data_IF_042064929265
#
_entry.id   IF_042064929265
#
_cell.length_a   1.000
_cell.length_b   1.000
_cell.length_c   1.000
_cell.angle_alpha   90.00
_cell.angle_beta   90.00
_cell.angle_gamma   90.00
#
_symmetry.space_group_name_H-M   'P 1'
#
loop_
_entity.id
_entity.type
_entity.pdbx_description
1 polymer ?
#
# COMPACT_ATOMS: atom_id res chain seq x y z
N UNK A 1 91.09 36.90 -52.24
CA UNK A 1 89.54 36.77 -51.47
C UNK A 1 88.62 35.65 -51.34
N UNK A 2 88.45 35.58 -50.58
CA UNK A 2 87.54 34.36 -49.47
C UNK A 2 86.05 33.78 -49.76
N UNK A 3 86.19 33.09 -50.51
CA UNK A 3 84.75 32.56 -50.80
C UNK A 3 84.52 31.40 -49.31
N UNK A 4 83.29 32.53 -48.52
CA UNK A 4 83.05 32.71 -47.31
C UNK A 4 83.08 30.78 -46.61
N UNK A 5 82.08 30.34 -47.80
CA UNK A 5 81.60 28.97 -47.26
C UNK A 5 81.95 27.38 -48.31
N UNK A 6 82.50 27.31 -47.64
CA UNK A 6 82.91 25.94 -48.28
C UNK A 6 83.64 24.60 -47.35
N UNK A 7 83.08 23.66 -46.56
CA UNK A 7 83.42 22.33 -46.70
C UNK A 7 84.95 21.94 -45.76
N UNK A 8 85.04 20.84 -44.69
CA UNK A 8 84.43 19.82 -44.64
C UNK A 8 84.58 19.24 -43.00
N UNK A 9 83.95 18.08 -42.67
CA UNK A 9 84.01 16.47 -41.55
C UNK A 9 83.36 16.97 -40.32
N UNK A 10 82.65 16.21 -40.03
CA UNK A 10 83.11 14.76 -38.72
C UNK A 10 82.40 14.72 -37.38
N UNK A 11 82.00 13.24 -37.05
CA UNK A 11 81.72 12.62 -36.04
C UNK A 11 80.51 12.22 -35.37
N UNK A 12 79.93 11.16 -36.02
CA UNK A 12 79.45 10.16 -34.97
C UNK A 12 78.47 10.95 -33.70
N UNK A 13 77.64 10.43 -33.58
CA UNK A 13 77.00 9.74 -32.62
C UNK A 13 75.70 9.01 -33.04
N UNK A 14 75.56 7.88 -33.04
CA UNK A 14 74.71 6.75 -33.21
C UNK A 14 74.04 6.27 -31.28
N UNK A 15 72.46 5.85 -31.26
CA UNK A 15 72.28 5.21 -30.15
C UNK A 15 71.30 6.79 -29.57
N UNK A 16 69.81 6.71 -29.38
CA UNK A 16 69.32 5.37 -29.52
C UNK A 16 67.85 5.53 -29.66
N UNK A 17 67.12 4.47 -30.89
CA UNK A 17 65.90 3.74 -30.35
C UNK A 17 64.67 5.10 -30.36
N UNK A 18 63.90 5.14 -31.74
CA UNK A 18 62.99 3.99 -31.97
C UNK A 18 62.79 2.95 -31.44
N UNK A 19 62.19 3.29 -30.18
CA UNK A 19 61.40 2.26 -29.24
C UNK A 19 59.74 3.08 -29.00
N UNK A 20 59.47 2.39 -30.17
CA UNK A 20 58.04 2.04 -31.05
C UNK A 20 57.18 1.46 -29.97
N UNK A 21 56.72 2.53 -28.88
CA UNK A 21 56.27 2.27 -28.02
C UNK A 21 54.27 2.74 -28.78
N UNK A 22 54.40 1.67 -29.58
CA UNK A 22 52.66 1.56 -29.70
C UNK A 22 51.53 0.51 -29.26
N UNK A 23 51.87 0.35 -28.03
CA UNK A 23 51.50 0.44 -27.27
C UNK A 23 49.76 1.19 -27.04
N UNK A 24 48.72 0.53 -27.58
CA UNK A 24 47.69 1.34 -27.48
C UNK A 24 47.05 1.75 -26.34
N UNK A 25 47.03 3.39 -26.44
CA UNK A 25 46.72 3.64 -24.77
C UNK A 25 45.67 2.83 -24.36
N UNK A 26 45.47 2.32 -22.77
CA UNK A 26 44.67 1.50 -22.15
C UNK A 26 43.45 2.15 -22.33
N UNK A 27 42.51 1.82 -22.96
CA UNK A 27 41.31 2.83 -23.01
C UNK A 27 40.27 1.94 -21.91
N UNK A 28 39.81 2.60 -20.52
CA UNK A 28 38.85 2.36 -19.53
C UNK A 28 37.73 3.45 -19.42
N UNK A 29 36.62 2.51 -19.15
CA UNK A 29 35.24 3.27 -18.04
C UNK A 29 36.10 3.89 -16.77
N UNK A 30 35.89 4.81 -16.35
CA UNK A 30 35.90 5.54 -14.98
C UNK A 30 34.98 4.47 -14.16
N UNK A 31 35.51 3.34 -13.10
CA UNK A 31 35.14 2.79 -12.67
C UNK A 31 34.04 3.52 -11.66
N UNK A 32 34.18 4.79 -10.77
CA UNK A 32 33.42 5.59 -10.04
C UNK A 32 32.00 6.26 -10.84
N UNK A 33 32.49 6.44 -12.16
CA UNK A 33 31.13 6.79 -12.76
C UNK A 33 30.33 5.47 -13.34
N UNK A 34 31.02 4.36 -13.29
CA UNK A 34 30.22 3.22 -13.19
C UNK A 34 29.43 2.46 -12.45
N UNK A 35 29.80 2.65 -11.24
CA UNK A 35 29.49 3.18 -9.71
C UNK A 35 27.67 3.69 -9.55
N UNK A 36 27.92 5.43 -10.01
CA UNK A 36 26.80 6.29 -10.24
C UNK A 36 25.64 5.37 -11.38
N UNK A 37 25.93 5.20 -12.36
CA UNK A 37 25.38 4.59 -13.45
C UNK A 37 24.72 3.63 -13.10
N UNK A 38 25.05 2.83 -12.25
CA UNK A 38 24.52 1.68 -11.74
C UNK A 38 23.34 2.10 -10.61
N UNK A 39 23.45 3.34 -9.76
CA UNK A 39 22.35 3.64 -9.19
C UNK A 39 20.75 3.59 -9.91
N UNK A 40 21.11 4.02 -11.22
CA UNK A 40 19.92 4.16 -12.23
C UNK A 40 19.83 3.17 -12.99
N UNK A 41 20.83 2.34 -13.70
CA UNK A 41 20.73 1.01 -14.30
C UNK A 41 20.85 -0.53 -13.67
N UNK A 42 20.71 -0.25 -12.51
CA UNK A 42 21.07 -1.84 -11.58
C UNK A 42 22.98 -1.64 -11.74
N UNK A 43 23.19 -2.57 -10.90
CA UNK A 43 24.62 -3.16 -10.31
C UNK A 43 24.73 -4.27 -11.78
N UNK A 44 23.86 -4.99 -12.23
CA UNK A 44 24.14 -5.39 -13.70
C UNK A 44 24.65 -4.96 -15.07
N UNK A 45 24.35 -3.48 -14.93
CA UNK A 45 24.82 -2.76 -15.88
C UNK A 45 26.29 -2.30 -15.55
N UNK A 46 26.60 -1.70 -14.17
CA UNK A 46 28.08 -1.76 -13.37
C UNK A 46 29.33 -2.65 -13.48
N UNK A 47 28.42 -3.83 -13.25
CA UNK A 47 29.41 -5.55 -13.33
C UNK A 47 29.52 -5.54 -14.45
N UNK A 48 28.80 -5.51 -15.89
CA UNK A 48 29.14 -5.95 -17.09
C UNK A 48 30.91 -4.47 -17.90
N UNK A 49 30.42 -3.31 -17.27
CA UNK A 49 31.64 -2.55 -17.38
C UNK A 49 32.91 -2.76 -16.79
N UNK A 50 33.10 -2.98 -15.28
CA UNK A 50 33.75 -3.46 -14.21
C UNK A 50 34.72 -4.80 -14.93
N UNK A 51 33.83 -5.71 -15.50
CA UNK A 51 34.37 -6.92 -16.10
C UNK A 51 35.24 -6.56 -17.19
N UNK A 52 34.65 -5.60 -18.29
CA UNK A 52 34.82 -5.42 -19.83
C UNK A 52 36.35 -4.36 -19.26
N UNK A 53 36.79 -3.68 -17.97
CA UNK A 53 37.61 -2.79 -17.49
C UNK A 53 38.76 -4.20 -17.28
N UNK A 54 38.23 -4.98 -16.65
CA UNK A 54 39.77 -5.53 -15.89
C UNK A 54 39.67 -6.61 -17.20
N UNK A 55 39.42 -7.33 -17.97
CA UNK A 55 39.41 -7.71 -19.23
C UNK A 55 40.54 -7.20 -20.49
N UNK A 56 40.33 -5.85 -20.18
CA UNK A 56 41.50 -4.54 -21.04
C UNK A 56 42.74 -4.62 -20.27
N UNK A 57 42.80 -4.60 -18.93
CA UNK A 57 43.83 -4.80 -18.24
C UNK A 57 44.38 -5.91 -18.21
N UNK A 58 43.84 -7.15 -18.67
CA UNK A 58 44.47 -7.87 -18.99
C UNK A 58 44.27 -9.34 -17.64
N UNK A 59 43.58 -8.90 -16.32
CA UNK A 59 43.49 -9.30 -15.63
C UNK A 59 42.58 -10.27 -15.49
N UNK A 60 42.45 -11.49 -15.82
CA UNK A 60 41.09 -12.78 -16.40
C UNK A 60 40.52 -12.84 -15.01
N UNK A 61 41.00 -13.23 -13.97
CA UNK A 61 40.74 -13.21 -12.69
C UNK A 61 39.53 -12.29 -12.28
N UNK A 62 40.15 -11.41 -12.16
CA UNK A 62 39.17 -10.10 -11.70
C UNK A 62 38.41 -10.21 -12.53
N UNK A 63 38.35 -9.95 -13.96
CA UNK A 63 37.31 -9.98 -15.20
C UNK A 63 36.20 -11.17 -14.72
N UNK A 64 36.53 -12.79 -14.40
CA UNK A 64 35.62 -13.16 -13.91
C UNK A 64 34.90 -12.99 -12.67
N UNK A 65 35.56 -12.78 -11.86
CA UNK A 65 35.06 -12.08 -10.62
C UNK A 65 33.54 -11.05 -10.55
N UNK A 66 34.21 -10.29 -11.33
CA UNK A 66 33.30 -9.15 -11.92
C UNK A 66 32.18 -9.54 -12.80
N UNK A 67 32.13 -10.58 -13.52
CA UNK A 67 31.22 -11.33 -14.58
C UNK A 67 30.52 -12.32 -13.66
N UNK A 68 30.77 -12.70 -12.53
CA UNK A 68 29.53 -13.36 -11.90
C UNK A 68 28.83 -12.78 -11.38
N UNK A 69 29.33 -11.16 -10.58
CA UNK A 69 28.13 -10.31 -9.77
C UNK A 69 27.20 -9.51 -11.03
N UNK A 70 27.19 -10.03 -12.36
CA UNK A 70 25.94 -9.77 -13.54
C UNK A 70 24.95 -10.95 -13.07
N UNK A 71 25.69 -12.06 -12.96
CA UNK A 71 24.34 -13.32 -12.64
C UNK A 71 23.70 -13.12 -11.14
N UNK A 72 24.97 -12.83 -10.19
CA UNK A 72 24.48 -12.48 -9.42
C UNK A 72 23.15 -11.26 -9.12
N UNK A 73 23.21 -10.62 -9.46
CA UNK A 73 22.86 -9.35 -9.95
C UNK A 73 21.72 -9.26 -10.62
N UNK A 74 21.03 -10.48 -11.75
CA UNK A 74 20.44 -10.67 -12.50
C UNK A 74 19.48 -11.49 -11.68
N UNK A 75 20.32 -12.49 -10.34
CA UNK A 75 19.14 -13.60 -9.65
C UNK A 75 18.74 -12.21 -8.85
N UNK A 76 18.90 -11.55 -8.20
CA UNK A 76 18.87 -10.79 -7.50
C UNK A 76 17.46 -9.64 -8.15
N UNK A 77 17.69 -9.96 -9.15
CA UNK A 77 16.05 -8.89 -9.83
C UNK A 77 15.34 -9.59 -10.13
N UNK A 78 15.15 -11.14 -10.37
CA UNK A 78 14.30 -11.55 -10.76
C UNK A 78 13.63 -12.02 -9.09
N UNK A 79 14.60 -12.48 -8.14
CA UNK A 79 14.19 -12.93 -7.10
C UNK A 79 13.45 -11.14 -6.31
N UNK A 80 13.54 -10.53 -6.53
CA UNK A 80 12.60 -9.74 -6.64
C UNK A 80 11.37 -8.89 -7.05
N UNK A 81 11.31 -9.61 -8.37
CA UNK A 81 10.28 -9.46 -8.69
C UNK A 81 9.03 -10.72 -8.08
N UNK A 82 9.97 -11.49 -8.14
CA UNK A 82 9.09 -12.50 -7.33
C UNK A 82 8.72 -11.93 -6.15
N UNK A 83 9.09 -11.82 -5.15
CA UNK A 83 9.44 -11.07 -4.09
C UNK A 83 7.94 -9.74 -3.98
N UNK A 84 7.88 -9.30 -5.05
CA UNK A 84 6.55 -8.61 -5.41
C UNK A 84 5.22 -8.82 -5.13
N UNK A 85 5.64 -10.56 -5.99
CA UNK A 85 3.79 -10.69 -5.81
C UNK A 85 3.59 -11.95 -4.40
N UNK A 86 4.59 -11.44 -3.54
CA UNK A 86 4.34 -12.35 -2.36
C UNK A 86 4.02 -11.41 -1.45
N UNK A 87 3.09 -11.39 -0.43
CA UNK A 87 2.69 -10.81 0.83
C UNK A 87 3.79 -11.01 1.59
N UNK A 88 5.09 -11.81 1.63
CA UNK A 88 6.18 -11.04 2.61
C UNK A 88 7.30 -10.32 2.21
N UNK A 89 6.29 -8.90 1.27
CA UNK A 89 7.70 -7.90 0.74
C UNK A 89 6.80 -6.50 1.80
N UNK A 90 6.91 -7.06 3.20
CA UNK A 90 7.29 -5.81 4.17
C UNK A 90 7.76 -4.66 3.95
N UNK A 91 7.64 -3.70 4.91
CA UNK A 91 8.47 -2.61 5.23
C UNK A 91 10.22 -2.68 4.59
N UNK A 92 10.37 -3.97 4.93
CA UNK A 92 12.10 -4.26 5.29
C UNK A 92 12.36 -4.22 3.54
N UNK A 93 11.20 -5.23 3.16
CA UNK A 93 11.68 -5.34 1.69
C UNK A 93 12.18 -4.44 0.78
N UNK A 94 11.80 -3.10 0.46
CA UNK A 94 11.49 -1.51 -0.13
C UNK A 94 13.38 -1.39 0.24
N UNK A 95 14.36 -1.97 1.13
CA UNK A 95 15.60 -1.13 1.40
C UNK A 95 16.22 -2.58 0.96
N UNK A 96 15.97 -3.58 0.12
CA UNK A 96 17.06 -4.94 0.24
C UNK A 96 18.01 -4.18 -1.25
N UNK A 97 17.31 -3.62 -2.57
CA UNK A 97 17.93 -3.28 -3.66
C UNK A 97 19.20 -2.37 -3.00
N UNK A 98 18.83 -1.39 -2.16
CA UNK A 98 20.05 -0.50 -1.65
C UNK A 98 20.77 -1.07 -1.43
N UNK A 99 20.60 -2.22 0.00
CA UNK A 99 21.85 -2.89 0.70
C UNK A 99 22.47 -3.57 -0.26
N UNK A 100 21.98 -4.04 -1.57
CA UNK A 100 22.32 -5.19 -2.48
C UNK A 100 23.28 -4.03 -3.34
N UNK A 101 22.71 -3.31 -3.78
CA UNK A 101 23.76 -2.04 -4.08
C UNK A 101 25.11 -1.60 -3.81
N UNK A 102 24.45 -1.49 -2.27
CA UNK A 102 26.14 -1.11 -1.58
C UNK A 102 27.03 -2.25 -1.10
N UNK A 103 26.29 -3.26 -0.81
CA UNK A 103 27.40 -4.94 -0.84
C UNK A 103 28.11 -5.10 -2.17
N UNK A 104 27.42 -5.12 -3.47
CA UNK A 104 28.12 -4.94 -5.01
C UNK A 104 28.80 -3.79 -4.93
N UNK A 105 28.40 -2.13 -4.81
CA UNK A 105 30.10 -1.51 -4.97
C UNK A 105 30.75 -1.78 -3.74
N UNK A 106 31.03 -1.97 -2.64
CA UNK A 106 32.22 -2.23 -2.01
C UNK A 106 33.00 -3.61 -2.61
N UNK A 107 31.93 -5.08 -2.63
CA UNK A 107 32.71 -6.19 -3.33
C UNK A 107 33.09 -6.01 -4.99
N UNK A 108 33.44 -4.92 -5.78
CA UNK A 108 33.54 -5.35 -6.94
C UNK A 108 33.81 -3.72 -7.55
N UNK A 109 32.82 -2.73 -7.49
CA UNK A 109 33.50 -1.48 -8.14
C UNK A 109 34.71 -0.76 -7.00
N UNK A 110 34.26 -0.78 -6.26
CA UNK A 110 35.78 -0.21 -5.08
C UNK A 110 36.94 -1.29 -5.19
N UNK A 111 36.71 -2.45 -5.80
CA UNK A 111 38.33 -3.05 -5.85
C UNK A 111 38.63 -2.25 -6.86
N UNK A 112 38.48 -2.07 -8.10
CA UNK A 112 39.01 -1.53 -9.34
C UNK A 112 39.32 -0.07 -9.11
N UNK A 113 38.74 0.58 -8.68
CA UNK A 113 38.91 1.84 -8.63
C UNK A 113 40.66 2.40 -7.54
N UNK A 114 40.22 0.81 -6.30
CA UNK A 114 41.63 0.88 -5.80
C UNK A 114 42.78 0.59 -6.48
N UNK A 115 42.65 -0.85 -7.20
CA UNK A 115 43.33 -1.00 -8.35
C UNK A 115 44.29 -0.58 -8.81
N UNK A 116 43.45 0.64 -9.94
CA UNK A 116 43.79 1.20 -10.79
C UNK A 116 44.85 2.55 -9.68
N UNK A 117 44.11 3.21 -8.62
CA UNK A 117 45.40 4.06 -7.83
C UNK A 117 46.50 3.38 -7.43
N UNK A 118 46.43 2.06 -6.49
CA UNK A 118 47.44 1.54 -6.02
C UNK A 118 48.64 1.14 -6.95
N UNK A 119 48.29 0.43 -8.74
CA UNK A 119 49.00 0.30 -9.38
C UNK A 119 49.51 1.48 -9.98
N UNK A 120 49.10 2.67 -10.09
CA UNK A 120 49.15 3.87 -10.89
C UNK A 120 48.82 3.73 -12.28
N UNK A 121 48.00 3.25 -12.54
CA UNK A 121 47.58 2.91 -14.06
C UNK A 121 47.30 3.64 -14.92
N UNK A 122 47.99 4.56 -15.81
CA UNK A 122 47.31 6.38 -16.34
C UNK A 122 46.54 5.50 -17.98
N UNK A 123 45.39 5.77 -17.81
CA UNK A 123 44.43 5.30 -18.70
C UNK A 123 43.86 6.40 -19.37
N UNK A 124 43.35 5.97 -20.96
CA UNK A 124 42.59 7.25 -20.95
C UNK A 124 40.99 6.94 -20.68
N UNK A 125 40.36 8.03 -20.77
CA UNK A 125 38.40 8.11 -20.17
C UNK A 125 37.78 7.20 -21.63
N UNK A 126 37.15 6.01 -21.50
CA UNK A 126 36.61 5.70 -22.66
C UNK A 126 34.78 6.70 -22.33
N UNK A 127 34.51 6.83 -23.46
CA UNK A 127 33.08 7.73 -23.73
C UNK A 127 31.97 7.26 -23.48
N UNK A 128 30.99 7.53 -22.48
CA UNK A 128 30.10 6.44 -21.92
C UNK A 128 28.64 7.02 -23.18
N UNK A 129 28.68 7.60 -24.33
CA UNK A 129 28.02 7.73 -24.76
C UNK A 129 27.09 6.22 -25.40
N UNK A 130 27.66 5.41 -25.62
CA UNK A 130 27.53 4.03 -26.23
C UNK A 130 26.89 3.25 -25.29
N UNK A 131 27.73 2.74 -24.29
CA UNK A 131 26.78 2.09 -22.96
C UNK A 131 25.75 2.89 -22.54
N UNK A 132 25.37 3.91 -22.66
CA UNK A 132 24.19 5.02 -21.85
C UNK A 132 23.24 4.65 -23.22
N UNK A 133 23.29 4.57 -24.31
CA UNK A 133 22.61 4.89 -25.55
C UNK A 133 21.38 3.15 -25.52
N UNK A 134 22.63 2.39 -25.17
CA UNK A 134 22.15 0.92 -25.11
C UNK A 134 21.33 0.81 -23.92
N UNK A 135 21.65 0.87 -22.73
CA UNK A 135 21.01 0.67 -21.72
C UNK A 135 19.72 1.64 -21.53
N UNK A 136 19.55 2.32 -21.91
CA UNK A 136 18.16 3.55 -21.50
C UNK A 136 16.86 2.61 -22.15
N UNK A 137 17.26 1.90 -23.35
CA UNK A 137 15.81 1.73 -23.40
C UNK A 137 15.43 0.39 -23.21
N UNK A 138 16.43 -0.37 -22.27
CA UNK A 138 16.40 -1.56 -21.63
C UNK A 138 15.95 -1.38 -20.02
N UNK A 139 16.23 -0.01 -19.86
CA UNK A 139 15.29 0.64 -18.32
C UNK A 139 13.95 1.00 -18.77
N UNK A 140 13.96 1.73 -19.55
CA UNK A 140 12.31 2.12 -20.39
C UNK A 140 11.56 1.16 -20.75
N UNK A 141 11.90 -0.35 -20.93
CA UNK A 141 11.17 -1.40 -21.27
C UNK A 141 10.85 -2.36 -20.15
N UNK A 142 11.82 -2.19 -18.95
CA UNK A 142 12.09 -2.91 -17.61
C UNK A 142 11.14 -1.50 -16.69
N UNK A 143 11.12 0.03 -16.79
CA UNK A 143 9.98 0.38 -15.96
C UNK A 143 8.55 0.40 -16.74
N UNK A 144 8.79 0.17 -17.78
CA UNK A 144 7.37 0.26 -18.20
C UNK A 144 6.66 -1.31 -17.72
N UNK A 145 7.34 -2.31 -17.98
CA UNK A 145 6.79 -3.87 -17.81
C UNK A 145 6.39 -3.64 -16.07
N UNK A 146 6.93 -2.87 -15.14
CA UNK A 146 6.77 -2.80 -13.66
C UNK A 146 5.72 -1.64 -13.50
N UNK A 147 5.75 -0.95 -14.49
CA UNK A 147 4.21 0.08 -14.37
C UNK A 147 3.07 -0.45 -14.93
N UNK A 148 3.14 -1.45 -16.13
CA UNK A 148 1.90 -1.93 -16.31
C UNK A 148 1.98 -3.08 -16.08
N UNK A 149 2.28 -3.38 -14.80
CA UNK A 149 1.46 -4.39 -13.99
C UNK A 149 0.63 -3.69 -13.07
N UNK A 150 -0.60 -3.49 -13.86
CA UNK A 150 -1.87 -2.86 -13.42
C UNK A 150 -2.14 -4.44 -12.15
N UNK A 151 -2.00 -4.22 -11.20
CA UNK A 151 -2.26 -5.37 -10.24
C UNK A 151 -3.83 -5.83 -10.81
N UNK A 152 -2.70 -7.44 -11.57
CA UNK A 152 -4.11 -8.18 -12.02
C UNK A 152 -4.90 -8.46 -10.80
N UNK A 153 -5.90 -7.47 -10.75
CA UNK A 153 -6.86 -7.96 -9.53
C UNK A 153 -7.20 -9.74 -10.63
N UNK A 154 -6.48 -10.25 -10.23
CA UNK A 154 -6.78 -11.62 -9.72
C UNK A 154 -7.80 -11.26 -8.78
N UNK A 155 -9.09 -11.75 -8.78
CA UNK A 155 -10.04 -11.82 -8.18
C UNK A 155 -9.15 -12.52 -6.90
N UNK A 156 -8.86 -11.65 -5.95
CA UNK A 156 -8.93 -12.34 -4.34
C UNK A 156 -9.82 -12.30 -3.94
N UNK A 157 -10.76 -13.78 -4.31
CA UNK A 157 -11.47 -14.18 -3.03
C UNK A 157 -10.84 -14.43 -2.06
N UNK A 158 -10.36 -13.40 -1.44
CA UNK A 158 -10.28 -13.34 0.11
C UNK A 158 -11.66 -12.67 0.40
N UNK A 159 -12.39 -13.43 0.14
CA UNK A 159 -13.13 -13.59 1.60
C UNK A 159 -12.65 -14.36 2.53
N UNK A 160 -12.00 -13.17 3.26
CA UNK A 160 -11.54 -13.66 4.75
C UNK A 160 -12.55 -14.37 5.58
N UNK A 161 -12.01 -15.77 5.38
CA UNK A 161 -12.61 -16.87 6.13
C UNK A 161 -13.01 -16.38 7.36
N UNK A 162 -14.23 -16.10 7.55
CA UNK A 162 -15.17 -15.60 8.76
C UNK A 162 -15.21 -13.86 8.66
N UNK A 163 -14.80 -13.32 7.45
CA UNK A 163 -14.92 -11.76 7.59
C UNK A 163 -16.66 -11.78 8.02
N UNK A 164 -17.14 -12.13 7.51
CA UNK A 164 -19.26 -11.87 7.83
C UNK A 164 -19.21 -12.56 9.49
N UNK A 165 -18.32 -13.44 9.96
CA UNK A 165 -18.68 -13.67 11.48
C UNK A 165 -17.72 -12.21 12.22
N UNK A 166 -16.85 -11.76 12.03
CA UNK A 166 -16.31 -10.95 12.45
C UNK A 166 -16.98 -9.35 12.37
N UNK A 167 -17.30 -9.24 10.99
CA UNK A 167 -18.78 -8.17 11.14
C UNK A 167 -19.44 -8.46 11.66
N UNK A 168 -20.50 -9.66 12.20
CA UNK A 168 -21.80 -10.15 12.44
C UNK A 168 -21.56 -9.43 13.76
N UNK A 169 -20.58 -9.89 14.41
CA UNK A 169 -19.99 -9.68 16.32
C UNK A 169 -20.14 -8.43 15.73
N UNK A 170 -19.48 -7.14 15.50
CA UNK A 170 -18.96 -6.17 15.72
C UNK A 170 -20.35 -5.85 15.41
N UNK A 171 -21.55 -5.73 14.27
CA UNK A 171 -22.97 -5.19 14.67
C UNK A 171 -23.79 -5.43 15.62
N UNK A 172 -23.40 -6.38 15.87
CA UNK A 172 -24.42 -7.20 17.23
C UNK A 172 -23.35 -5.93 18.82
N UNK A 173 -22.45 -5.58 18.59
CA UNK A 173 -21.89 -4.91 19.79
C UNK A 173 -22.41 -3.55 19.02
N UNK A 174 -22.24 -2.96 18.20
CA UNK A 174 -23.30 -1.61 17.42
C UNK A 174 -24.54 -1.78 18.34
N UNK A 175 -25.02 -2.34 17.98
CA UNK A 175 -26.94 -2.41 17.87
C UNK A 175 -27.41 -2.72 19.62
N UNK A 176 -26.27 -3.55 20.27
CA UNK A 176 -26.25 -3.72 21.91
C UNK A 176 -26.16 -2.77 22.41
N UNK A 177 -24.47 -1.93 22.14
CA UNK A 177 -23.67 -0.77 23.01
C UNK A 177 -24.40 0.54 22.52
N UNK A 178 -24.86 0.89 21.18
CA UNK A 178 -24.55 1.87 20.99
C UNK A 178 -26.12 2.40 21.23
N UNK A 179 -27.03 1.22 20.56
CA UNK A 179 -28.76 1.27 20.76
C UNK A 179 -29.16 0.88 21.07
N UNK A 180 -28.77 -0.25 22.51
CA UNK A 180 -29.19 -0.44 23.69
C UNK A 180 -30.58 -1.51 23.35
N UNK A 181 -30.25 -2.44 21.93
CA UNK A 181 -31.34 -3.17 21.53
C UNK A 181 -30.71 -4.27 22.12
N UNK A 182 -31.91 -5.26 22.03
CA UNK A 182 -31.68 -7.03 22.33
C UNK A 182 -31.46 -7.79 21.01
N UNK A 183 -31.69 -7.36 20.03
CA UNK A 183 -32.18 -7.87 18.76
C UNK A 183 -30.72 -8.22 18.19
N UNK A 184 -30.45 -9.63 17.95
CA UNK A 184 -29.27 -9.91 17.34
C UNK A 184 -29.13 -10.09 15.63
N UNK A 185 -27.97 -9.45 15.35
CA UNK A 185 -28.08 -10.42 13.48
C UNK A 185 -28.07 -11.80 13.32
N UNK A 186 -28.57 -12.33 12.99
CA UNK A 186 -28.68 -14.16 12.58
C UNK A 186 -28.03 -14.77 11.29
N UNK A 187 -27.94 -13.55 10.66
CA UNK A 187 -27.72 -13.68 9.24
C UNK A 187 -27.18 -12.79 8.62
N UNK A 188 -25.81 -12.75 7.53
CA UNK A 188 -25.41 -11.64 7.00
C UNK A 188 -24.91 -11.66 5.42
N UNK A 189 -25.24 -11.27 4.60
CA UNK A 189 -24.73 -11.34 2.97
C UNK A 189 -23.82 -10.29 3.25
N UNK A 190 -22.56 -10.12 2.51
CA UNK A 190 -21.60 -9.39 2.35
C UNK A 190 -21.03 -9.58 0.54
N UNK A 191 -21.07 -8.22 -0.07
CA UNK A 191 -20.88 -8.27 -1.28
C UNK A 191 -19.45 -7.50 -1.38
N UNK A 192 -18.21 -7.73 -2.35
CA UNK A 192 -17.35 -6.42 -2.39
C UNK A 192 -17.29 -5.64 -3.46
N UNK A 193 -17.38 -4.18 -3.47
CA UNK A 193 -18.09 -3.16 -4.33
C UNK A 193 -16.51 -2.81 -4.74
N UNK A 194 -15.62 -2.56 -4.16
CA UNK A 194 -14.35 -2.15 -3.96
C UNK A 194 -13.31 -2.68 -3.36
N UNK A 195 -11.89 -2.81 -3.76
CA UNK A 195 -11.03 -3.16 -2.93
C UNK A 195 -11.09 -2.65 -1.28
N UNK A 196 -11.18 -3.69 -0.07
CA UNK A 196 -10.87 -3.22 0.95
C UNK A 196 -12.16 -2.31 1.18
N UNK A 197 -13.73 -2.51 0.32
CA UNK A 197 -14.71 -1.14 0.34
C UNK A 197 -16.45 -2.99 0.14
N UNK A 198 -16.65 -3.28 1.24
CA UNK A 198 -17.73 -4.15 1.15
C UNK A 198 -19.41 -3.57 1.43
N UNK A 199 -20.25 -4.11 0.62
CA UNK A 199 -21.67 -3.80 1.07
C UNK A 199 -22.11 -5.39 1.95
N UNK A 200 -22.94 -4.83 2.74
CA UNK A 200 -23.54 -6.11 3.50
C UNK A 200 -25.10 -5.91 3.91
N UNK A 201 -25.70 -6.98 3.61
CA UNK A 201 -27.19 -6.62 4.35
C UNK A 201 -27.30 -7.53 5.57
N UNK A 202 -27.79 -6.95 6.71
CA UNK A 202 -27.60 -7.92 8.26
C UNK A 202 -29.15 -8.37 7.93
N UNK A 203 -29.39 -9.43 8.27
CA UNK A 203 -31.11 -9.62 8.76
C UNK A 203 -30.78 -10.13 10.48
N UNK A 204 -31.95 -9.36 11.44
CA UNK A 204 -32.02 -9.50 12.40
C UNK A 204 -33.05 -10.95 12.61
N UNK A 205 -32.59 -11.40 14.36
CA UNK A 205 -33.74 -12.42 14.71
C UNK A 205 -35.15 -11.85 14.82
N UNK A 206 -35.62 -10.59 14.45
CA UNK A 206 -37.26 -10.00 14.39
C UNK A 206 -37.67 -10.39 12.72
N UNK A 207 -36.65 -10.84 11.96
CA UNK A 207 -36.80 -10.58 10.43
C UNK A 207 -36.57 -9.27 10.02
N UNK A 208 -36.02 -8.09 10.69
CA UNK A 208 -35.91 -6.97 9.90
C UNK A 208 -34.14 -7.02 9.44
N UNK A 209 -34.39 -6.50 8.71
CA UNK A 209 -33.01 -6.28 7.10
C UNK A 209 -32.56 -5.09 6.68
N UNK A 210 -31.53 -4.54 7.16
CA UNK A 210 -30.79 -3.53 6.71
C UNK A 210 -29.36 -3.86 6.38
N UNK A 211 -28.72 -2.49 6.01
CA UNK A 211 -27.40 -2.32 4.78
C UNK A 211 -26.50 -1.76 5.83
N UNK A 212 -25.35 -2.24 5.71
CA UNK A 212 -23.98 -2.07 6.33
C UNK A 212 -22.74 -1.99 5.36
N UNK A 213 -22.57 -0.11 5.40
CA UNK A 213 -21.22 -0.48 4.57
C UNK A 213 -19.91 -1.28 5.84
N UNK A 214 -19.20 -1.85 5.09
CA UNK A 214 -17.75 -2.47 5.74
C UNK A 214 -16.47 -1.87 5.09
N UNK A 215 -15.69 -1.32 5.21
CA UNK A 215 -14.16 -0.64 5.12
C UNK A 215 -12.87 -1.44 5.91
N UNK A 216 -12.27 -2.01 5.17
CA UNK A 216 -11.28 -2.79 5.64
C UNK A 216 -9.84 -1.92 5.44
N UNK A 217 -9.12 -1.64 6.21
CA UNK A 217 -8.13 -1.09 6.49
C UNK A 217 -6.96 -2.22 7.03
N UNK A 218 -5.67 -1.87 7.04
CA UNK A 218 -4.69 -2.40 6.44
C UNK A 218 -4.71 -3.26 8.21
N UNK A 219 -4.93 -2.90 8.95
CA UNK A 219 -5.35 -3.82 10.59
C UNK A 219 -6.45 -3.55 11.01
N UNK A 220 -7.64 -2.59 10.61
CA UNK A 220 -8.78 -2.72 11.49
C UNK A 220 -9.93 -2.64 10.38
N UNK A 221 -10.93 -2.69 10.83
CA UNK A 221 -12.34 -2.82 10.47
C UNK A 221 -13.55 -1.99 10.53
N UNK A 222 -13.70 -1.50 10.01
CA UNK A 222 -14.52 -0.04 9.92
C UNK A 222 -15.90 -0.84 9.96
N UNK A 223 -16.84 -0.64 10.27
CA UNK A 223 -18.42 -0.97 10.21
C UNK A 223 -19.02 0.11 9.97
N UNK A 224 -20.14 0.41 9.43
CA UNK A 224 -20.66 1.70 9.35
C UNK A 224 -22.34 1.08 8.99
N UNK A 225 -23.30 1.55 10.23
CA UNK A 225 -24.84 1.27 9.25
C UNK A 225 -24.99 2.51 8.13
N UNK A 226 -26.19 2.04 7.22
CA UNK A 226 -26.51 2.73 6.39
C UNK A 226 -27.40 4.24 7.31
N UNK A 227 -27.45 5.32 6.28
CA UNK A 227 -28.65 5.68 6.92
C UNK A 227 -30.05 5.54 7.51
N UNK A 228 -30.35 4.74 6.85
CA UNK A 228 -31.92 3.93 6.83
C UNK A 228 -32.02 3.16 8.10
N UNK A 229 -30.41 2.39 8.76
CA UNK A 229 -30.55 1.19 9.45
C UNK A 229 -30.13 2.08 10.67
N UNK A 230 -29.15 3.24 10.84
CA UNK A 230 -28.84 4.16 11.96
C UNK A 230 -30.77 4.92 12.22
N UNK A 231 -31.22 5.51 11.25
CA UNK A 231 -32.89 5.91 11.56
C UNK A 231 -33.68 4.58 11.88
N UNK A 232 -33.54 3.43 11.68
CA UNK A 232 -34.32 2.83 12.01
C UNK A 232 -34.18 2.04 13.64
N UNK A 233 -32.94 2.34 13.80
CA UNK A 233 -32.74 1.78 15.30
C UNK A 233 -32.95 2.92 16.01
N UNK A 234 -32.78 4.00 15.77
CA UNK A 234 -33.34 5.29 16.57
C UNK A 234 -34.64 5.05 16.69
N UNK A 235 -35.56 4.86 15.75
CA UNK A 235 -37.04 4.80 15.92
C UNK A 235 -37.64 4.02 16.89
N UNK A 236 -37.02 2.38 16.83
CA UNK A 236 -36.96 1.33 17.95
C UNK A 236 -36.30 1.85 19.39
N UNK A 237 -35.68 2.50 19.32
CA UNK A 237 -34.82 2.92 21.00
C UNK A 237 -36.15 4.33 21.10
N UNK A 238 -36.82 4.82 20.66
CA UNK A 238 -37.78 5.57 20.92
C UNK A 238 -38.75 4.84 21.63
N UNK A 239 -39.21 4.29 20.55
CA UNK A 239 -40.33 2.93 20.62
C UNK A 239 -40.41 2.58 22.30
N UNK A 240 -39.26 1.81 22.86
CA UNK A 240 -38.70 1.03 24.13
C UNK A 240 -38.86 2.68 24.95
N UNK A 241 -37.63 3.45 24.80
CA UNK A 241 -38.34 4.56 25.89
C UNK A 241 -39.31 4.86 26.30
N UNK A 242 -40.42 4.85 25.26
CA UNK A 242 -41.66 5.56 24.80
C UNK A 242 -42.61 4.62 26.19
N UNK A 243 -42.20 2.81 25.70
CA UNK A 243 -43.14 2.12 26.81
C UNK A 243 -43.21 2.39 28.48
N UNK A 244 -41.40 2.57 28.30
CA UNK A 244 -41.11 3.08 29.89
C UNK A 244 -41.75 4.17 30.75
N UNK A 245 -41.50 4.98 29.67
CA UNK A 245 -41.93 6.18 30.16
C UNK A 245 -43.54 6.58 30.24
N UNK A 246 -44.82 5.68 29.37
CA UNK A 246 -46.00 5.74 29.09
C UNK A 246 -46.47 4.90 30.50
N UNK A 247 -45.39 4.02 31.11
CA UNK A 247 -45.87 3.22 32.13
C UNK A 247 -45.42 3.73 33.49
N UNK A 248 -44.56 3.99 33.33
CA UNK A 248 -44.17 5.28 34.31
C UNK A 248 -45.24 6.96 34.78
N UNK A 249 -45.51 6.93 34.02
CA UNK A 249 -46.96 8.19 33.56
C UNK A 249 -47.74 7.83 34.43
N UNK A 250 -48.22 6.54 34.26
CA UNK A 250 -49.37 5.86 34.38
C UNK A 250 -49.49 5.67 36.33
N UNK A 251 -48.15 4.68 36.44
CA UNK A 251 -48.06 4.46 37.21
C UNK A 251 -47.97 5.48 38.80
N UNK A 252 -47.50 7.21 38.29
CA UNK A 252 -47.50 8.34 38.96
C UNK A 252 -49.31 8.74 39.46
N UNK A 253 -49.57 8.60 37.93
CA UNK A 253 -51.20 8.63 37.82
C UNK A 253 -51.84 7.80 38.50
N UNK A 254 -51.65 6.66 39.39
CA UNK A 254 -52.21 5.75 40.34
C UNK A 254 -52.92 4.85 39.23
N UNK A 255 -53.17 4.86 38.11
CA UNK A 255 -53.44 4.09 36.84
C UNK A 255 -52.34 2.66 36.59
N UNK A 256 -52.57 1.54 37.31
CA UNK A 256 -51.72 0.58 37.09
C UNK A 256 -51.92 -0.32 36.53
N UNK A 257 -53.27 -0.52 35.63
CA UNK A 257 -53.67 -1.15 34.69
C UNK A 257 -54.42 -0.44 33.55
N UNK A 258 -54.67 -0.47 32.33
CA UNK A 258 -53.53 -1.49 31.49
C UNK A 258 -52.16 -1.18 31.69
N UNK A 259 -51.09 -2.10 31.24
CA UNK A 259 -49.67 -1.60 30.97
C UNK A 259 -49.34 -1.22 29.80
N UNK A 260 -48.97 -0.22 28.95
CA UNK A 260 -48.36 -0.47 27.75
C UNK A 260 -47.58 -1.62 27.94
N UNK A 261 -47.45 -2.29 26.36
CA UNK A 261 -46.79 -2.89 26.13
C UNK A 261 -45.88 -2.99 24.72
N UNK A 262 -46.29 -2.02 24.21
CA UNK A 262 -45.84 -1.41 22.94
C UNK A 262 -46.25 -0.21 22.29
N UNK A 263 -44.88 0.52 21.50
CA UNK A 263 -45.50 1.64 20.83
C UNK A 263 -45.23 1.59 19.37
N UNK A 264 -46.17 1.79 18.68
CA UNK A 264 -45.85 1.88 17.38
C UNK A 264 -46.25 2.71 17.03
N UNK A 265 -46.41 2.55 14.82
CA UNK A 265 -47.13 3.95 14.25
C UNK A 265 -46.26 5.18 14.42
N UNK A 266 -44.94 5.01 14.61
CA UNK A 266 -44.53 6.41 14.94
C UNK A 266 -44.42 7.13 13.23
N UNK A 267 -45.10 8.47 13.69
CA UNK A 267 -45.88 9.28 12.49
C UNK A 267 -44.21 10.19 13.08
N UNK A 268 -43.46 10.84 12.40
CA UNK A 268 -42.77 11.89 12.30
C UNK A 268 -43.64 13.36 11.98
N UNK A 269 -43.77 14.18 12.94
CA UNK A 269 -44.33 15.82 12.47
C UNK A 269 -42.96 16.58 12.21
N UNK A 270 -42.24 16.91 12.92
CA UNK A 270 -40.74 17.59 12.54
C UNK A 270 -39.37 16.97 13.36
N UNK A 271 -38.60 17.97 13.00
CA UNK A 271 -37.16 17.43 13.48
C UNK A 271 -37.43 16.79 14.99
N UNK A 272 -37.94 16.95 15.80
CA UNK A 272 -38.10 16.57 17.31
C UNK A 272 -39.44 15.42 17.85
N UNK A 273 -40.66 16.12 17.11
CA UNK A 273 -41.66 15.64 18.02
C UNK A 273 -42.14 14.43 16.29
N UNK A 274 -42.93 13.38 17.15
CA UNK A 274 -43.48 12.05 16.59
C UNK A 274 -44.73 12.13 17.42
N UNK A 275 -46.24 12.05 16.76
CA UNK A 275 -46.97 10.62 16.94
C UNK A 275 -46.58 9.08 16.78
N UNK A 276 -47.17 8.65 18.08
CA UNK A 276 -47.38 7.80 17.94
C UNK A 276 -48.36 6.81 19.12
N UNK A 277 -49.02 5.58 18.48
CA UNK A 277 -50.01 4.55 19.24
C UNK A 277 -49.30 3.61 20.41
N UNK A 278 -49.45 3.95 21.55
CA UNK A 278 -49.21 2.65 22.42
C UNK A 278 -50.33 1.74 22.63
N UNK A 279 -49.91 1.10 22.48
CA UNK A 279 -50.96 -0.35 22.53
C UNK A 279 -50.43 -1.12 24.10
N UNK A 280 -51.88 -1.36 24.74
CA UNK A 280 -52.07 -1.39 26.54
C UNK A 280 -52.06 -2.69 26.34
N UNK A 281 -51.97 -3.65 27.72
CA UNK A 281 -52.15 -4.98 28.00
C UNK A 281 -53.64 -5.70 27.79
N UNK A 282 -54.41 -4.46 27.50
CA UNK A 282 -56.48 -4.80 26.87
C UNK A 282 -56.37 -4.82 25.86
N UNK A 283 -55.54 -4.44 24.93
CA UNK A 283 -55.45 -4.16 23.38
C UNK A 283 -55.96 -2.66 23.21
N UNK A 284 -56.09 -1.79 24.34
CA UNK A 284 -56.58 -0.66 23.95
C UNK A 284 -55.44 0.72 24.03
N UNK A 285 -55.91 1.03 22.79
CA UNK A 285 -54.58 2.05 22.08
C UNK A 285 -54.49 3.45 22.49
N UNK A 286 -53.81 3.70 22.79
CA UNK A 286 -53.42 5.56 23.33
C UNK A 286 -52.59 6.10 22.16
N UNK A 287 -53.19 7.66 21.81
CA UNK A 287 -52.19 8.47 20.96
C UNK A 287 -51.18 8.87 22.51
N UNK A 288 -50.15 8.98 21.83
CA UNK A 288 -48.87 9.48 22.43
C UNK A 288 -48.51 10.60 21.62
N UNK A 289 -47.98 12.12 21.93
CA UNK A 289 -46.60 12.60 21.53
C UNK A 289 -45.56 12.81 22.11
N UNK A 290 -44.51 12.16 21.38
CA UNK A 290 -42.82 11.96 21.79
C UNK A 290 -42.42 13.52 21.07
N UNK A 291 -41.47 13.77 21.93
CA UNK A 291 -40.53 15.23 22.06
C UNK A 291 -39.32 14.78 22.11
N UNK A 292 -38.34 14.38 21.24
CA UNK A 292 -36.78 13.94 21.15
C UNK A 292 -35.83 15.54 21.26
N UNK A 293 -35.70 16.16 22.29
CA UNK A 293 -34.65 17.15 22.56
C UNK A 293 -33.20 16.83 21.95
N UNK A 294 -32.93 15.67 21.43
CA UNK A 294 -31.19 15.16 21.35
C UNK A 294 -30.94 14.60 23.21
N UNK A 295 -31.62 15.02 24.18
CA UNK A 295 -30.76 14.98 25.86
C UNK A 295 -31.90 14.00 25.90
N UNK A 296 -33.15 14.42 25.96
CA UNK A 296 -33.91 14.18 26.86
C UNK A 296 -35.52 13.95 26.05
N UNK A 297 -35.68 13.12 26.37
CA UNK A 297 -37.33 12.54 25.78
C UNK A 297 -38.67 12.88 26.69
N UNK A 298 -39.84 13.49 25.93
CA UNK A 298 -40.98 13.80 26.77
C UNK A 298 -41.85 13.00 26.03
N UNK A 299 -42.88 12.48 26.75
CA UNK A 299 -43.71 12.04 26.07
C UNK A 299 -45.20 12.58 27.12
N UNK A 300 -45.92 12.34 26.19
CA UNK A 300 -47.66 13.35 26.70
C UNK A 300 -48.50 12.37 26.05
N UNK A 301 -49.74 11.86 26.83
CA UNK A 301 -50.97 11.09 26.58
C UNK A 301 -51.68 12.38 25.50
N UNK A 302 -52.18 11.77 24.56
CA UNK A 302 -53.02 13.12 23.38
C UNK A 302 -54.27 12.10 23.74
N UNK A 303 -55.47 12.75 24.50
CA UNK A 303 -56.20 12.08 24.98
C UNK A 303 -57.24 12.38 23.77
N UNK A 304 -58.06 11.37 23.02
CA UNK A 304 -58.99 11.55 22.57
C UNK A 304 -60.36 11.95 22.73
N UNK A 305 -60.65 13.51 22.14
CA UNK A 305 -61.62 13.72 22.67
C UNK A 305 -63.03 12.92 21.74
#
# INVERSE_FOLDING_TARGET
MSNPYSSPEKSSHLSNSEINNTQPALELWNPEAAACWSLVFTPVFGSIIISKNWRRIGNTEEATYAKNWVYISLIAILGSIVLQFTSLAGSIGQFLPIVFLLLWYFCSAKRQAKYLKNESVVYQKKSWFRPLAISSPILLTGFLLTTISIPINIPTDLAYPGLEDKVKELVNQIIQKQFKQTTTCTDMEIEEIAEGRFYGTATLNDGTKFDVNVTQMSTQLLVELSPDARQLFFEKAICRTAVELVNKIRLKSLQFNPLCISVGDLEKLDESNYHAVAVMSDQTELRISIDVDGVQMFVQIVDSE
#
